data_IF_855119192000
#
_entry.id   IF_855119192000
#
_cell.length_a   1.000
_cell.length_b   1.000
_cell.length_c   1.000
_cell.angle_alpha   90.00
_cell.angle_beta   90.00
_cell.angle_gamma   90.00
#
_symmetry.space_group_name_H-M   'P 1'
#
loop_
_entity.id
_entity.type
_entity.pdbx_description
1 polymer ?
#
# COMPACT_ATOMS: atom_id res chain seq x y z
N UNK A 1 -6.68 -20.14 8.99
CA UNK A 1 -6.71 -18.63 8.58
C UNK A 1 -6.55 -17.60 9.24
N UNK A 2 -7.69 -17.53 9.84
CA UNK A 2 -7.82 -16.16 10.91
C UNK A 2 -7.07 -16.25 12.36
N UNK A 3 -6.37 -17.29 12.77
CA UNK A 3 -5.60 -17.28 13.47
C UNK A 3 -4.32 -16.39 13.52
N UNK A 4 -3.79 -16.86 11.85
CA UNK A 4 -2.45 -16.33 11.28
C UNK A 4 -2.59 -14.98 11.19
N UNK A 5 -3.55 -14.49 10.27
CA UNK A 5 -4.42 -13.33 9.94
C UNK A 5 -4.26 -12.25 11.17
N UNK A 6 -4.90 -13.09 12.44
CA UNK A 6 -4.94 -12.15 13.35
C UNK A 6 -3.30 -11.46 14.16
N UNK A 7 -2.53 -12.86 14.08
CA UNK A 7 -1.10 -12.76 14.72
C UNK A 7 -0.01 -11.12 13.25
N UNK A 8 -0.27 -11.89 12.16
CA UNK A 8 0.24 -10.82 11.23
C UNK A 8 -0.29 -9.35 11.37
N UNK A 9 -1.91 -8.88 11.93
CA UNK A 9 -1.97 -7.64 11.94
C UNK A 9 -1.51 -7.33 13.32
N UNK A 10 -1.63 -7.76 14.46
CA UNK A 10 -0.64 -7.26 15.56
C UNK A 10 0.57 -7.36 15.10
N UNK A 11 1.27 -7.56 14.26
CA UNK A 11 2.62 -7.31 13.93
C UNK A 11 2.67 -6.80 13.47
N UNK A 12 1.56 -6.13 12.19
CA UNK A 12 1.56 -5.35 10.96
C UNK A 12 1.22 -3.66 12.16
N UNK A 13 0.45 -3.91 12.62
CA UNK A 13 -0.24 -2.65 13.31
C UNK A 13 0.53 -1.28 13.59
N UNK A 14 1.82 -1.63 14.22
CA UNK A 14 2.36 -0.54 15.04
C UNK A 14 3.15 -0.09 13.51
N UNK A 15 3.53 -0.69 12.12
CA UNK A 15 4.12 -0.20 11.15
C UNK A 15 2.99 0.60 10.15
N UNK A 16 1.38 0.37 10.16
CA UNK A 16 0.85 1.34 10.04
C UNK A 16 0.54 2.47 10.82
N UNK A 17 -0.13 2.37 11.81
CA UNK A 17 -0.41 3.21 12.63
C UNK A 17 0.72 4.65 12.96
N UNK A 18 1.86 4.14 12.59
CA UNK A 18 3.36 5.07 13.38
C UNK A 18 3.39 5.89 11.44
N UNK A 19 3.17 5.03 10.93
CA UNK A 19 3.55 6.33 9.05
C UNK A 19 2.31 6.51 8.14
N UNK A 20 1.48 6.13 8.65
CA UNK A 20 0.33 6.18 7.36
C UNK A 20 -0.57 7.38 8.13
N UNK A 21 -1.08 8.91 7.57
CA UNK A 21 -2.12 9.53 8.01
C UNK A 21 -2.92 9.94 7.19
N UNK A 22 -3.87 10.86 7.36
CA UNK A 22 -4.96 11.61 7.00
C UNK A 22 -4.98 12.50 7.33
N UNK A 23 -5.23 13.48 5.99
CA UNK A 23 -5.54 14.91 5.87
C UNK A 23 -7.25 15.18 6.23
N UNK A 24 -7.60 14.72 7.90
CA UNK A 24 -8.55 15.15 8.50
C UNK A 24 -8.76 16.14 9.08
N UNK A 25 -10.23 16.41 9.64
CA UNK A 25 -10.32 17.52 10.40
C UNK A 25 -9.77 17.39 12.03
N UNK A 26 -9.72 18.13 12.79
CA UNK A 26 -10.35 17.82 14.28
C UNK A 26 -11.36 17.00 14.59
N UNK A 27 -12.18 17.26 14.39
CA UNK A 27 -13.81 17.00 14.81
C UNK A 27 -13.89 15.64 14.24
N UNK A 28 -12.84 14.82 13.42
CA UNK A 28 -13.11 13.67 13.02
C UNK A 28 -13.03 12.52 14.00
N UNK A 29 -14.52 11.63 14.08
CA UNK A 29 -15.12 11.07 15.33
C UNK A 29 -14.64 9.60 15.26
N UNK A 30 -13.91 9.32 14.18
CA UNK A 30 -13.68 7.94 14.36
C UNK A 30 -12.44 7.76 14.32
N UNK A 31 -11.87 7.25 15.00
CA UNK A 31 -10.26 6.93 14.93
C UNK A 31 -9.28 6.59 13.90
N UNK A 32 -8.56 7.33 13.74
CA UNK A 32 -7.38 7.27 12.23
C UNK A 32 -7.08 5.78 11.72
N UNK A 33 -6.37 5.60 12.93
CA UNK A 33 -6.15 4.07 12.65
C UNK A 33 -7.71 2.24 12.77
N UNK A 34 -8.75 2.93 13.06
CA UNK A 34 -10.01 2.35 12.67
C UNK A 34 -9.79 2.58 10.69
N UNK A 35 -9.75 3.56 10.11
CA UNK A 35 -9.85 3.57 8.80
C UNK A 35 -8.26 2.44 8.31
N UNK A 36 -7.42 2.99 8.72
CA UNK A 36 -6.13 1.95 8.31
C UNK A 36 -6.24 0.58 8.12
N UNK A 37 -6.84 0.25 9.73
CA UNK A 37 -7.28 -1.17 10.09
C UNK A 37 -8.57 -1.66 8.96
N UNK A 38 -9.23 -1.07 8.85
CA UNK A 38 -10.55 -0.95 7.38
C UNK A 38 -10.06 -1.13 6.20
N UNK A 39 -8.69 -0.56 5.71
CA UNK A 39 -7.98 -0.43 4.28
C UNK A 39 -7.38 -1.36 4.20
N UNK A 40 -6.49 -1.76 4.96
CA UNK A 40 -5.17 -3.45 5.03
C UNK A 40 -6.55 -4.13 5.13
N UNK A 41 -7.68 -4.51 6.22
CA UNK A 41 -8.94 -5.79 5.99
C UNK A 41 -9.53 -5.43 4.75
N UNK A 42 -10.09 -4.40 3.50
CA UNK A 42 -10.19 -5.31 2.44
C UNK A 42 -9.07 -4.77 1.34
N UNK A 43 -8.00 -5.08 1.88
CA UNK A 43 -6.76 -4.92 0.64
C UNK A 43 -5.89 -6.61 0.96
N UNK A 44 -6.42 -7.08 1.89
CA UNK A 44 -6.20 -8.59 1.96
C UNK A 44 -7.02 -9.59 1.23
N UNK A 45 -8.52 -9.53 1.37
CA UNK A 45 -9.53 -10.21 0.92
C UNK A 45 -9.43 -9.93 -1.09
N UNK A 46 -10.20 -11.39 -1.62
CA UNK A 46 -10.22 -11.10 -2.81
C UNK A 46 -11.59 -10.73 -3.23
N UNK A 47 -11.73 -9.81 -4.30
CA UNK A 47 -13.16 -8.92 -5.01
C UNK A 47 -13.45 -8.43 -3.90
N UNK A 48 -12.76 -7.82 -2.57
CA UNK A 48 -13.33 -6.57 -1.76
C UNK A 48 -13.07 -5.30 -2.20
N UNK A 49 -14.26 -4.72 -2.81
CA UNK A 49 -14.29 -3.22 -2.63
C UNK A 49 -14.64 -2.40 -1.78
N UNK A 50 -14.65 -1.21 -1.29
CA UNK A 50 -14.49 0.17 -0.27
C UNK A 50 -16.27 -0.26 0.17
N UNK A 51 -16.90 -0.60 -0.67
CA UNK A 51 -18.42 0.09 -0.97
C UNK A 51 -19.13 -1.83 0.31
N UNK A 52 -18.16 -2.78 -0.10
CA UNK A 52 -19.24 -4.20 0.40
C UNK A 52 -17.86 -4.61 1.91
N UNK A 53 -16.71 -3.95 1.24
CA UNK A 53 -15.40 -4.24 2.21
C UNK A 53 -15.85 -3.31 3.88
N UNK A 54 -16.72 -2.02 3.88
CA UNK A 54 -16.97 -1.21 4.95
C UNK A 54 -17.81 -2.54 5.96
N UNK A 55 -19.01 -2.74 5.00
CA UNK A 55 -20.01 -3.52 5.62
C UNK A 55 -19.45 -5.48 6.50
N UNK A 56 -17.98 -5.66 5.53
CA UNK A 56 -17.75 -6.84 6.39
C UNK A 56 -16.77 -6.81 7.44
N UNK A 57 -16.26 -5.65 7.33
CA UNK A 57 -15.39 -5.23 8.41
C UNK A 57 -15.83 -4.63 9.50
N UNK A 58 -17.23 -3.86 9.42
CA UNK A 58 -17.39 -3.84 10.36
C UNK A 58 -18.71 -4.59 11.46
N UNK A 59 -18.60 -5.81 10.61
CA UNK A 59 -19.19 -7.42 11.21
C UNK A 59 -18.34 -7.77 11.67
N UNK A 60 -16.87 -8.33 11.50
CA UNK A 60 -15.97 -8.69 11.76
C UNK A 60 -14.97 -8.13 13.01
N UNK A 61 -15.08 -6.76 13.31
CA UNK A 61 -14.12 -5.91 14.21
C UNK A 61 -15.24 -5.64 14.93
N UNK A 62 -16.45 -5.83 15.24
CA UNK A 62 -17.23 -4.97 16.72
C UNK A 62 -17.35 -4.10 16.99
N UNK A 63 -16.34 -3.16 16.08
CA UNK A 63 -16.47 -1.47 16.02
C UNK A 63 -18.34 -1.11 16.01
N UNK A 64 -18.37 -0.22 17.24
CA UNK A 64 -19.45 0.55 17.17
C UNK A 64 -19.91 1.44 15.79
N UNK A 65 -18.43 2.20 15.61
CA UNK A 65 -18.38 2.55 14.51
C UNK A 65 -16.78 2.62 13.47
N UNK A 66 -17.32 2.60 12.26
CA UNK A 66 -15.97 2.09 10.72
C UNK A 66 -16.64 3.32 10.08
N UNK A 67 -15.43 3.80 9.43
CA UNK A 67 -15.48 4.81 8.19
C UNK A 67 -16.37 4.54 7.26
N UNK A 68 -17.28 5.19 6.38
CA UNK A 68 -18.03 4.71 5.57
C UNK A 68 -17.18 4.37 4.05
N UNK A 69 -17.80 3.71 3.34
CA UNK A 69 -17.03 3.54 2.38
C UNK A 69 -16.78 4.73 1.12
N UNK A 70 -17.55 5.92 1.51
CA UNK A 70 -17.96 7.09 0.54
C UNK A 70 -16.85 8.13 1.47
N UNK A 71 -16.82 8.10 2.64
CA UNK A 71 -15.41 8.62 3.25
C UNK A 71 -14.06 8.03 3.10
N UNK A 72 -14.21 7.12 2.56
CA UNK A 72 -12.76 6.01 2.51
C UNK A 72 -12.08 6.38 1.29
N UNK A 73 -13.12 6.68 0.08
CA UNK A 73 -12.28 6.83 -1.24
C UNK A 73 -12.39 8.28 -0.98
N UNK A 74 -13.24 9.89 -0.52
CA UNK A 74 -13.05 11.05 -0.09
C UNK A 74 -11.37 10.89 0.83
N UNK A 75 -11.48 10.17 1.90
CA UNK A 75 -10.11 10.69 2.81
C UNK A 75 -8.54 10.15 1.76
N UNK A 76 -8.79 8.75 1.12
CA UNK A 76 -8.03 8.45 0.04
C UNK A 76 -7.46 9.60 -1.06
N UNK A 77 -8.26 9.98 -1.42
CA UNK A 77 -8.39 10.88 -2.39
C UNK A 77 -7.76 12.32 -2.48
N UNK A 78 -7.34 12.74 -0.87
CA UNK A 78 -6.93 14.02 -0.67
C UNK A 78 -5.46 13.75 -0.62
N UNK A 79 -5.27 12.62 -0.45
CA UNK A 79 -3.60 11.96 -0.55
C UNK A 79 -2.81 11.99 -1.94
N UNK A 80 -1.71 12.96 -2.03
CA UNK A 80 -0.35 12.81 -3.01
C UNK A 80 -0.08 11.34 -3.39
N UNK A 81 0.04 11.29 -4.66
CA UNK A 81 1.08 10.14 -4.96
C UNK A 81 2.54 10.27 -4.26
N UNK A 82 3.13 11.43 -4.23
CA UNK A 82 4.45 11.36 -3.41
C UNK A 82 4.08 11.53 -1.64
N UNK A 83 3.17 11.97 -1.00
CA UNK A 83 2.78 11.49 0.37
C UNK A 83 2.23 9.79 0.64
N UNK A 84 1.64 9.29 -0.21
CA UNK A 84 1.00 7.99 -0.59
C UNK A 84 2.61 7.03 -0.65
N UNK A 85 3.68 7.45 -1.66
CA UNK A 85 5.03 6.95 -1.45
C UNK A 85 5.58 7.44 -0.52
N UNK A 86 5.70 7.97 0.26
CA UNK A 86 6.48 8.40 1.62
C UNK A 86 5.58 7.88 2.67
N UNK A 87 4.65 7.70 2.84
CA UNK A 87 3.99 6.55 3.98
C UNK A 87 4.28 5.41 3.56
N UNK A 88 3.90 4.83 2.88
CA UNK A 88 5.06 3.43 2.27
C UNK A 88 6.52 3.05 2.27
N UNK A 89 7.38 4.42 2.16
CA UNK A 89 8.76 4.01 2.44
C UNK A 89 9.18 4.02 3.49
N UNK A 90 8.53 4.90 4.34
CA UNK A 90 9.00 4.87 5.58
C UNK A 90 8.38 3.24 6.52
N UNK A 91 7.31 3.24 5.99
CA UNK A 91 6.74 1.67 6.40
C UNK A 91 7.47 0.68 6.46
N UNK A 92 8.14 0.67 4.80
CA UNK A 92 9.34 -0.44 4.34
C UNK A 92 10.74 -0.28 5.47
N UNK A 93 10.74 1.22 5.47
CA UNK A 93 12.06 1.29 6.31
C UNK A 93 11.95 0.62 7.98
N UNK A 94 11.30 0.88 8.35
CA UNK A 94 10.67 0.61 9.55
C UNK A 94 10.85 -1.19 9.64
N UNK A 95 9.76 -1.38 8.84
CA UNK A 95 10.31 -3.06 8.79
C UNK A 95 11.22 -3.62 8.78
N UNK A 96 11.98 -3.12 7.63
CA UNK A 96 13.70 -3.86 7.49
C UNK A 96 14.27 -3.48 8.94
N UNK A 97 14.20 -2.01 9.39
CA UNK A 97 14.68 -1.86 10.77
C UNK A 97 14.85 -2.77 11.82
N UNK A 98 13.39 -3.00 11.87
CA UNK A 98 12.74 -3.94 13.00
C UNK A 98 13.24 -5.78 12.73
N UNK A 99 13.32 -5.91 11.52
CA UNK A 99 14.11 -7.49 10.69
C UNK A 99 15.50 -7.62 11.05
N UNK A 100 15.95 -6.45 11.13
CA UNK A 100 17.58 -6.03 11.42
C UNK A 100 17.36 -6.46 12.93
N UNK A 101 17.11 -5.69 13.83
CA UNK A 101 17.07 -5.47 15.34
C UNK A 101 16.78 -7.13 15.54
N UNK A 102 15.68 -7.50 15.19
CA UNK A 102 15.56 -8.98 15.59
C UNK A 102 16.21 -10.08 14.63
N UNK A 103 17.42 -9.33 14.14
CA UNK A 103 18.79 -10.40 13.14
C UNK A 103 17.87 -11.71 12.32
N UNK A 104 17.13 -11.17 11.92
CA UNK A 104 16.24 -12.09 10.66
C UNK A 104 16.83 -11.95 9.18
N UNK A 105 16.85 -10.74 9.03
CA UNK A 105 18.09 -10.28 8.00
C UNK A 105 19.45 -9.99 7.79
N UNK A 106 19.92 -11.03 8.61
CA UNK A 106 21.44 -11.13 8.43
C UNK A 106 22.30 -12.71 7.91
N UNK A 107 23.02 -12.44 7.63
CA UNK A 107 23.75 -13.84 6.59
C UNK A 107 23.50 -13.21 4.73
N UNK A 108 23.70 -14.17 4.31
CA UNK A 108 23.36 -14.19 2.73
C UNK A 108 21.81 -14.50 2.72
N UNK A 109 20.90 -13.31 2.01
CA UNK A 109 19.68 -12.88 2.16
C UNK A 109 19.79 -13.10 0.27
N UNK A 110 18.49 -13.69 -0.08
CA UNK A 110 18.42 -13.91 -1.48
C UNK A 110 17.14 -12.71 -1.92
N UNK A 111 17.14 -11.97 -2.95
CA UNK A 111 15.96 -11.24 -3.43
C UNK A 111 15.71 -11.48 -4.81
N UNK A 112 13.90 -11.74 -4.75
CA UNK A 112 13.50 -12.43 -5.93
C UNK A 112 12.70 -10.94 -6.25
N UNK A 113 13.44 -10.52 -7.39
CA UNK A 113 12.34 -9.40 -8.03
C UNK A 113 11.25 -10.12 -9.11
N UNK A 114 10.25 -9.62 -8.67
CA UNK A 114 9.48 -10.08 -9.63
C UNK A 114 9.01 -8.76 -10.33
N UNK A 115 8.85 -8.84 -11.73
CA UNK A 115 8.72 -7.82 -12.66
C UNK A 115 7.55 -8.05 -13.17
N UNK A 116 6.54 -7.87 -13.10
CA UNK A 116 5.24 -8.25 -13.55
C UNK A 116 4.93 -7.22 -14.88
N UNK A 117 4.62 -7.19 -15.85
CA UNK A 117 4.26 -6.19 -16.77
C UNK A 117 2.60 -6.14 -16.71
N UNK A 118 2.43 -4.47 -16.37
CA UNK A 118 1.47 -4.18 -16.28
C UNK A 118 0.42 -4.00 -17.58
N UNK A 119 -0.87 -3.19 -17.56
CA UNK A 119 -2.07 -2.65 -18.57
C UNK A 119 -0.67 -1.83 -19.71
N UNK A 120 -0.88 -1.59 -20.94
CA UNK A 120 -0.78 -0.12 -21.50
C UNK A 120 -0.82 0.77 -20.72
N UNK A 121 -0.22 2.05 -20.89
CA UNK A 121 -0.49 3.54 -20.18
C UNK A 121 -1.10 4.02 -21.08
N UNK A 122 -2.33 4.62 -20.14
CA UNK A 122 -3.50 5.49 -20.87
C UNK A 122 -3.67 7.12 -21.63
N UNK A 123 -2.29 7.68 -20.62
CA UNK A 123 -2.44 8.60 -20.25
C UNK A 123 -1.24 9.68 -21.81
N UNK A 124 -0.81 10.61 -21.66
CA UNK A 124 0.32 11.69 -22.79
C UNK A 124 1.85 11.34 -22.38
N UNK A 125 2.38 10.81 -22.72
CA UNK A 125 3.89 10.40 -22.75
C UNK A 125 4.96 11.52 -22.98
N UNK A 126 4.92 12.35 -21.72
CA UNK A 126 5.90 13.06 -21.77
C UNK A 126 7.45 12.86 -22.84
N UNK A 127 8.12 13.34 -23.79
CA UNK A 127 8.86 13.26 -25.16
C UNK A 127 9.57 14.30 -24.83
N UNK A 128 11.00 14.26 -25.27
CA UNK A 128 11.81 14.73 -25.67
C UNK A 128 11.95 15.44 -27.55
N UNK A 129 12.54 16.67 -27.67
CA UNK A 129 12.82 17.19 -28.86
C UNK A 129 13.72 15.90 -29.98
N UNK A 130 13.72 14.65 -29.72
CA UNK A 130 14.60 13.62 -30.47
C UNK A 130 13.60 12.74 -29.75
N UNK A 131 12.32 12.72 -29.81
CA UNK A 131 11.22 11.46 -29.58
C UNK A 131 11.04 10.41 -28.81
N UNK A 132 12.27 10.70 -27.82
CA UNK A 132 12.89 9.53 -26.87
C UNK A 132 11.86 10.07 -25.57
N UNK A 133 11.45 9.26 -24.90
CA UNK A 133 10.82 8.91 -23.40
C UNK A 133 11.36 10.07 -22.53
N UNK A 134 11.04 11.32 -22.12
CA UNK A 134 11.33 11.88 -21.57
C UNK A 134 11.11 12.27 -19.28
N UNK A 135 9.77 10.95 -19.53
CA UNK A 135 9.55 11.05 -17.72
C UNK A 135 10.77 10.52 -17.02
N UNK A 136 10.90 10.65 -15.65
CA UNK A 136 11.47 10.31 -15.00
C UNK A 136 11.13 8.98 -14.05
N UNK A 137 9.87 8.65 -14.47
CA UNK A 137 9.50 7.65 -13.86
C UNK A 137 9.99 6.02 -14.83
N UNK A 138 10.45 5.44 -14.13
CA UNK A 138 10.79 4.07 -14.67
C UNK A 138 8.85 3.03 -15.49
N UNK A 139 8.75 3.71 -16.39
CA UNK A 139 7.53 3.04 -17.20
C UNK A 139 8.37 1.54 -18.16
N UNK A 140 7.41 0.42 -18.25
CA UNK A 140 7.97 -0.40 -18.91
C UNK A 140 7.97 -0.07 -20.38
N UNK A 141 8.82 0.10 -21.43
CA UNK A 141 8.11 -0.09 -22.96
C UNK A 141 8.84 -1.49 -23.69
N UNK A 142 7.27 -1.58 -24.40
CA UNK A 142 7.76 -2.66 -25.24
C UNK A 142 6.77 -2.23 -26.89
N UNK A 143 7.30 -2.85 -28.12
CA UNK A 143 6.75 -2.59 -29.23
C UNK A 143 6.24 -1.12 -29.42
N UNK A 144 6.79 0.20 -28.92
CA UNK A 144 6.35 1.30 -29.13
C UNK A 144 5.27 1.87 -28.66
N UNK A 145 5.00 0.80 -27.56
CA UNK A 145 3.85 0.94 -26.47
C UNK A 145 4.30 1.25 -25.32
N UNK A 146 4.17 2.20 -23.91
CA UNK A 146 4.83 2.51 -22.62
C UNK A 146 3.39 1.79 -21.68
N UNK A 147 3.92 1.08 -20.36
CA UNK A 147 3.61 -0.16 -19.69
C UNK A 147 3.82 0.57 -18.29
N UNK A 148 2.39 0.21 -17.79
CA UNK A 148 3.19 0.43 -16.17
C UNK A 148 3.71 -0.90 -16.01
N UNK A 149 4.80 -0.63 -15.18
CA UNK A 149 6.04 -2.05 -14.20
C UNK A 149 5.87 -1.86 -13.01
N UNK A 150 4.88 -2.91 -12.30
CA UNK A 150 5.49 -2.85 -11.04
C UNK A 150 6.21 -3.91 -10.64
N UNK A 151 7.48 -3.95 -9.71
CA UNK A 151 7.96 -4.67 -8.91
C UNK A 151 7.84 -5.64 -7.79
N UNK A 152 7.87 -6.31 -7.34
CA UNK A 152 8.20 -6.76 -6.15
C UNK A 152 9.04 -7.52 -5.18
N UNK A 153 10.10 -6.74 -4.76
CA UNK A 153 10.83 -7.23 -3.40
C UNK A 153 10.67 -8.11 -2.96
N UNK A 154 11.21 -9.28 -2.73
CA UNK A 154 10.71 -10.56 -2.23
C UNK A 154 12.26 -10.62 -1.56
N UNK A 155 12.81 -9.79 -0.78
CA UNK A 155 13.85 -10.23 0.43
C UNK A 155 13.94 -11.62 0.98
N UNK A 156 14.29 -12.69 1.29
CA UNK A 156 14.11 -13.82 1.98
C UNK A 156 15.50 -14.19 2.86
N UNK A 157 15.56 -14.19 4.15
CA UNK A 157 16.63 -14.66 4.74
C UNK A 157 17.12 -16.15 5.11
N UNK A 158 17.61 -16.62 5.41
CA UNK A 158 17.83 -17.92 5.58
C UNK A 158 18.04 -18.19 6.95
#
# INVERSE_FOLDING_TARGET
>A
VAEKTKEVWQQAKPFVTDTFYLKRADNSVIHENAFWEQHAYMGMRENMYAQSGQHSFYIDSQRDRTPSASNHRYQIGKLTVEETRSMLHETTRMLISRARHNSELVGKLWAAIDITKGNPWTGKVKRDEDNNISEDWILGYKDGEVYYQWATIQIIGY
#
